data_IF_128872188007
#
_entry.id   IF_128872188007
#
_cell.length_a   1.000
_cell.length_b   1.000
_cell.length_c   1.000
_cell.angle_alpha   90.00
_cell.angle_beta   90.00
_cell.angle_gamma   90.00
#
_symmetry.space_group_name_H-M   'P 1'
#
loop_
_entity.id
_entity.type
_entity.pdbx_description
1 polymer ?
#
# COMPACT_ATOMS: atom_id res chain seq x y z
N UNK A 1 -68.86 -50.54 -82.58
CA UNK A 1 -67.23 -51.34 -82.31
C UNK A 1 -66.64 -50.37 -81.76
N UNK A 2 -66.65 -50.45 -80.30
CA UNK A 2 -65.72 -49.89 -79.31
C UNK A 2 -64.33 -50.72 -78.91
N UNK A 3 -63.46 -49.89 -79.31
CA UNK A 3 -61.87 -51.01 -78.96
C UNK A 3 -61.59 -50.18 -78.04
N UNK A 4 -61.38 -50.83 -77.14
CA UNK A 4 -60.80 -50.68 -75.54
C UNK A 4 -59.16 -50.36 -75.97
N UNK A 5 -58.66 -49.03 -75.27
CA UNK A 5 -57.44 -49.03 -75.10
C UNK A 5 -57.09 -49.13 -73.46
N UNK A 6 -56.32 -50.20 -73.01
CA UNK A 6 -55.34 -50.87 -71.95
C UNK A 6 -54.51 -49.87 -71.91
N UNK A 7 -54.38 -48.73 -70.99
CA UNK A 7 -52.91 -48.27 -71.00
C UNK A 7 -52.64 -48.99 -70.05
N UNK A 8 -51.11 -49.66 -70.62
CA UNK A 8 -50.14 -50.49 -69.59
C UNK A 8 -49.22 -49.22 -69.08
N UNK A 9 -49.15 -48.85 -67.69
CA UNK A 9 -48.65 -48.43 -66.95
C UNK A 9 -47.74 -49.15 -66.57
N UNK A 10 -46.17 -49.21 -67.11
CA UNK A 10 -45.33 -49.95 -66.55
C UNK A 10 -44.44 -50.05 -65.11
N UNK A 11 -44.88 -50.11 -64.22
CA UNK A 11 -44.30 -50.59 -63.05
C UNK A 11 -42.67 -49.49 -63.39
N UNK A 12 -42.17 -49.72 -63.95
CA UNK A 12 -41.08 -49.25 -64.60
C UNK A 12 -40.52 -47.57 -64.19
N UNK A 13 -41.62 -47.28 -65.11
CA UNK A 13 -42.07 -45.89 -65.33
C UNK A 13 -42.36 -45.01 -64.01
N UNK A 14 -42.80 -45.82 -63.21
CA UNK A 14 -43.27 -45.45 -61.54
C UNK A 14 -42.23 -45.35 -60.69
N UNK A 15 -40.98 -46.40 -60.77
CA UNK A 15 -40.08 -46.08 -59.92
C UNK A 15 -38.84 -45.26 -60.58
N UNK A 16 -38.95 -45.16 -62.21
CA UNK A 16 -38.48 -44.27 -62.47
C UNK A 16 -38.29 -42.57 -62.26
N UNK A 17 -39.45 -42.70 -62.23
CA UNK A 17 -40.11 -41.03 -61.51
C UNK A 17 -40.32 -40.63 -60.26
N UNK A 18 -40.47 -41.71 -59.39
CA UNK A 18 -39.88 -41.50 -57.90
C UNK A 18 -38.50 -41.56 -57.58
N UNK A 19 -37.35 -42.61 -58.16
CA UNK A 19 -36.05 -42.07 -58.18
C UNK A 19 -35.88 -40.36 -58.65
N UNK A 20 -35.82 -40.01 -59.59
CA UNK A 20 -35.96 -39.03 -60.45
C UNK A 20 -36.33 -37.70 -59.24
N UNK A 21 -37.25 -37.98 -58.42
CA UNK A 21 -38.32 -36.90 -58.08
C UNK A 21 -37.05 -37.09 -56.79
N UNK A 22 -36.59 -38.04 -56.04
CA UNK A 22 -35.56 -38.29 -54.96
C UNK A 22 -34.74 -37.70 -55.31
N UNK A 23 -34.56 -37.53 -56.53
CA UNK A 23 -32.71 -37.13 -56.86
C UNK A 23 -32.84 -35.62 -56.80
N UNK A 24 -34.06 -35.05 -57.12
CA UNK A 24 -34.10 -33.38 -57.10
C UNK A 24 -34.50 -33.34 -55.87
N UNK A 25 -34.65 -34.18 -54.81
CA UNK A 25 -35.09 -33.30 -53.28
C UNK A 25 -33.81 -33.31 -52.62
N UNK A 26 -32.78 -34.76 -53.35
CA UNK A 26 -31.74 -34.46 -52.81
C UNK A 26 -30.19 -33.32 -52.46
N UNK A 27 -30.58 -32.45 -53.09
CA UNK A 27 -29.35 -31.24 -53.51
C UNK A 27 -30.29 -30.15 -52.83
N UNK A 28 -31.56 -30.20 -51.93
CA UNK A 28 -32.29 -28.95 -51.52
C UNK A 28 -32.49 -29.70 -50.05
N UNK A 29 -31.17 -30.23 -49.38
CA UNK A 29 -30.53 -30.66 -48.26
C UNK A 29 -30.24 -28.52 -47.91
N UNK A 30 -30.86 -27.81 -47.81
CA UNK A 30 -30.39 -26.51 -47.47
C UNK A 30 -29.51 -26.37 -46.31
N UNK A 31 -28.07 -26.53 -46.96
CA UNK A 31 -27.15 -26.22 -46.19
C UNK A 31 -27.47 -25.20 -45.35
N UNK A 32 -28.21 -25.26 -44.17
CA UNK A 32 -28.01 -23.83 -43.08
C UNK A 32 -26.49 -23.55 -42.95
N UNK A 33 -25.81 -22.27 -43.78
CA UNK A 33 -25.29 -21.38 -43.69
C UNK A 33 -25.45 -20.68 -42.29
N UNK A 34 -25.19 -21.61 -41.02
CA UNK A 34 -24.90 -21.19 -40.02
C UNK A 34 -24.29 -20.02 -40.58
N UNK A 35 -25.26 -18.06 -40.06
CA UNK A 35 -24.57 -17.25 -39.78
C UNK A 35 -24.18 -17.04 -38.48
N UNK A 36 -22.79 -17.23 -38.19
CA UNK A 36 -22.47 -16.73 -36.85
C UNK A 36 -23.17 -15.51 -36.83
N UNK A 37 -23.37 -15.68 -35.36
CA UNK A 37 -24.33 -14.68 -34.80
C UNK A 37 -22.65 -13.21 -34.64
N UNK A 38 -23.35 -12.05 -33.65
CA UNK A 38 -22.34 -11.53 -33.44
C UNK A 38 -22.73 -11.31 -31.88
N UNK A 39 -21.06 -11.91 -31.15
CA UNK A 39 -21.25 -11.43 -29.60
C UNK A 39 -21.63 -10.14 -29.23
N UNK A 40 -22.13 -9.80 -27.97
CA UNK A 40 -22.33 -8.58 -27.93
C UNK A 40 -21.79 -8.27 -26.16
N UNK A 41 -21.38 -6.56 -26.10
CA UNK A 41 -20.74 -6.38 -24.88
C UNK A 41 -18.92 -7.22 -24.61
N UNK A 42 -18.51 -7.68 -26.02
CA UNK A 42 -17.12 -8.19 -25.78
C UNK A 42 -16.17 -6.73 -25.76
N UNK A 43 -15.30 -7.16 -24.86
CA UNK A 43 -13.85 -6.55 -24.26
C UNK A 43 -13.27 -7.27 -23.87
N UNK A 44 -12.05 -6.84 -24.58
CA UNK A 44 -10.39 -7.64 -23.77
C UNK A 44 -9.92 -6.05 -23.02
N UNK A 45 -9.54 -6.38 -21.44
CA UNK A 45 -9.09 -5.79 -20.39
C UNK A 45 -7.52 -6.42 -20.74
N UNK A 46 -6.55 -5.29 -20.88
CA UNK A 46 -5.06 -5.86 -20.46
C UNK A 46 -4.55 -4.65 -19.24
N UNK A 47 -3.75 -5.64 -18.38
CA UNK A 47 -3.70 -4.84 -16.97
C UNK A 47 -2.62 -3.95 -17.33
N UNK A 48 -1.62 -4.10 -18.51
CA UNK A 48 -0.80 -3.05 -18.97
C UNK A 48 -1.35 -3.08 -20.65
N UNK A 49 -0.90 -1.44 -20.79
CA UNK A 49 -0.64 -1.45 -22.11
C UNK A 49 0.35 -0.36 -22.82
N UNK A 50 1.06 -0.33 -22.08
CA UNK A 50 2.63 -0.04 -22.71
C UNK A 50 3.66 -0.66 -23.38
N UNK A 51 4.21 -0.30 -24.48
CA UNK A 51 4.58 -1.27 -25.51
C UNK A 51 5.39 -1.66 -25.11
N UNK A 52 6.08 -2.87 -25.59
CA UNK A 52 6.89 -3.81 -25.09
C UNK A 52 6.66 -4.81 -23.68
N UNK A 53 5.15 -4.17 -22.56
CA UNK A 53 5.85 -4.56 -21.75
C UNK A 53 4.75 -6.54 -21.47
N UNK A 54 5.18 -7.03 -20.94
CA UNK A 54 4.18 -8.28 -20.27
C UNK A 54 3.02 -7.88 -19.88
N UNK A 55 2.21 -8.75 -19.96
CA UNK A 55 0.94 -8.00 -19.19
C UNK A 55 -0.30 -9.21 -18.78
N UNK A 56 -0.80 -9.22 -17.59
CA UNK A 56 -2.22 -10.04 -17.84
C UNK A 56 -3.61 -8.99 -18.41
N UNK A 57 -5.03 -10.32 -18.00
CA UNK A 57 -5.85 -9.28 -18.50
C UNK A 57 -7.06 -9.92 -18.59
N UNK A 58 -8.35 -9.74 -18.81
CA UNK A 58 -9.67 -9.91 -19.08
C UNK A 58 -10.03 -10.11 -20.23
N UNK A 59 -10.97 -11.13 -21.04
CA UNK A 59 -11.74 -11.46 -21.70
C UNK A 59 -13.34 -11.57 -21.27
N UNK A 60 -14.15 -10.65 -21.77
CA UNK A 60 -15.37 -11.09 -21.09
C UNK A 60 -16.31 -11.13 -22.92
N UNK A 61 -17.52 -11.71 -22.93
CA UNK A 61 -17.94 -11.62 -24.05
C UNK A 61 -19.71 -12.39 -23.51
N UNK A 62 -21.12 -11.40 -24.36
CA UNK A 62 -22.08 -12.10 -24.05
C UNK A 62 -22.35 -12.57 -25.52
N UNK A 63 -22.56 -14.19 -25.15
CA UNK A 63 -22.97 -15.02 -26.57
C UNK A 63 -24.51 -14.33 -27.20
N UNK A 64 -24.59 -14.41 -28.05
CA UNK A 64 -26.02 -13.76 -28.96
C UNK A 64 -27.30 -14.97 -29.53
N UNK A 65 -26.19 -16.50 -30.30
CA UNK A 65 -26.32 -17.09 -30.55
C UNK A 65 -26.44 -18.27 -29.53
N UNK A 66 -27.98 -19.53 -30.01
CA UNK A 66 -28.04 -20.91 -29.24
C UNK A 66 -26.94 -21.36 -29.70
N UNK A 67 -25.72 -21.79 -29.15
CA UNK A 67 -24.81 -23.14 -30.36
C UNK A 67 -24.67 -23.94 -28.95
N UNK A 68 -24.28 -24.80 -29.11
CA UNK A 68 -23.23 -25.59 -28.25
C UNK A 68 -21.81 -24.97 -28.44
N UNK A 69 -20.98 -24.68 -27.25
CA UNK A 69 -19.81 -23.67 -27.49
C UNK A 69 -18.61 -25.42 -26.93
N UNK A 70 -17.68 -25.16 -27.28
CA UNK A 70 -16.61 -26.14 -27.30
C UNK A 70 -15.56 -25.48 -26.58
N UNK A 71 -15.58 -24.12 -27.33
CA UNK A 71 -13.99 -23.43 -26.70
C UNK A 71 -14.57 -22.02 -28.09
N UNK A 72 -13.51 -21.14 -26.69
CA UNK A 72 -13.77 -19.68 -27.40
C UNK A 72 -12.20 -19.54 -27.95
N UNK A 73 -11.95 -18.68 -28.94
CA UNK A 73 -10.73 -18.37 -29.60
C UNK A 73 -10.45 -16.82 -29.06
N UNK A 74 -9.93 -16.04 -29.37
CA UNK A 74 -9.24 -15.05 -28.89
C UNK A 74 -8.00 -14.23 -29.62
N UNK A 75 -8.14 -13.25 -30.85
CA UNK A 75 -7.26 -13.10 -31.45
C UNK A 75 -6.71 -12.05 -31.39
N UNK A 76 -5.18 -11.87 -30.42
CA UNK A 76 -4.60 -10.57 -30.43
C UNK A 76 -4.47 -9.50 -31.81
N UNK A 77 -4.08 -8.46 -31.17
CA UNK A 77 -4.18 -7.77 -32.41
C UNK A 77 -2.66 -7.81 -32.62
N UNK A 78 -2.76 -7.31 -34.24
CA UNK A 78 -1.17 -7.51 -35.05
C UNK A 78 0.20 -6.77 -34.13
N UNK A 79 1.27 -7.72 -34.17
CA UNK A 79 2.31 -6.85 -33.07
C UNK A 79 2.32 -7.37 -31.58
N UNK A 80 1.50 -7.28 -31.16
CA UNK A 80 1.31 -8.48 -29.86
C UNK A 80 2.04 -9.64 -30.21
N UNK A 81 3.19 -9.98 -29.21
CA UNK A 81 3.75 -11.23 -28.91
C UNK A 81 3.14 -12.07 -27.93
N UNK A 82 2.98 -13.23 -28.62
CA UNK A 82 1.99 -14.20 -27.76
C UNK A 82 2.89 -15.51 -27.45
N UNK A 83 2.65 -15.81 -25.96
CA UNK A 83 3.88 -17.24 -25.51
C UNK A 83 3.11 -18.46 -26.37
N UNK A 84 3.27 -19.25 -25.34
CA UNK A 84 3.04 -20.34 -25.74
C UNK A 84 1.69 -20.97 -25.21
N UNK A 85 0.85 -22.11 -25.36
CA UNK A 85 -0.30 -22.17 -24.65
C UNK A 85 -0.54 -22.43 -23.56
N UNK A 86 0.88 -23.47 -22.89
CA UNK A 86 1.00 -23.22 -21.72
C UNK A 86 1.28 -21.68 -20.46
N UNK A 87 1.43 -20.53 -21.11
CA UNK A 87 1.29 -19.85 -20.29
C UNK A 87 0.24 -19.03 -20.55
N UNK A 88 -0.93 -19.30 -21.21
CA UNK A 88 -2.03 -18.70 -20.51
C UNK A 88 -3.02 -19.66 -19.82
N UNK A 89 -2.35 -19.47 -18.42
CA UNK A 89 -3.39 -20.00 -17.42
C UNK A 89 -4.53 -18.49 -17.28
N UNK A 90 -4.97 -19.83 -16.69
CA UNK A 90 -7.03 -18.66 -16.44
C UNK A 90 -7.57 -19.03 -15.43
N UNK A 91 -7.67 -17.42 -14.80
CA UNK A 91 -8.98 -17.55 -13.57
C UNK A 91 -10.23 -16.98 -13.80
N UNK A 92 -10.87 -17.87 -13.17
CA UNK A 92 -12.82 -16.93 -13.05
C UNK A 92 -12.80 -16.51 -11.42
N UNK A 93 -11.84 -16.00 -10.52
CA UNK A 93 -12.24 -15.43 -9.96
C UNK A 93 -11.91 -13.74 -9.62
N UNK A 94 -12.70 -13.17 -9.01
CA UNK A 94 -11.80 -11.81 -9.03
C UNK A 94 -12.06 -11.19 -10.15
N UNK A 95 -13.18 -11.34 -10.72
CA UNK A 95 -13.84 -10.78 -12.48
C UNK A 95 -14.80 -9.45 -11.79
N UNK A 96 -13.75 -8.45 -11.05
CA UNK A 96 -14.38 -7.27 -10.64
C UNK A 96 -15.02 -6.19 -11.55
N UNK A 97 -14.42 -6.33 -12.66
CA UNK A 97 -15.05 -5.48 -13.66
C UNK A 97 -15.40 -6.31 -14.95
N UNK A 98 -16.14 -6.76 -15.98
CA UNK A 98 -16.86 -5.68 -15.42
C UNK A 98 -18.51 -6.04 -14.72
N UNK A 99 -18.88 -4.84 -13.73
CA UNK A 99 -19.87 -5.76 -12.70
C UNK A 99 -21.30 -6.36 -13.37
N UNK A 100 -21.25 -7.69 -12.98
CA UNK A 100 -22.12 -8.85 -13.32
C UNK A 100 -21.46 -9.64 -14.23
N UNK A 101 -20.41 -9.70 -14.05
CA UNK A 101 -19.35 -11.23 -15.12
C UNK A 101 -19.61 -12.13 -14.69
N UNK A 102 -19.90 -13.05 -15.22
CA UNK A 102 -19.97 -14.48 -14.83
C UNK A 102 -19.12 -15.34 -15.01
N UNK A 103 -18.51 -16.21 -14.37
CA UNK A 103 -17.45 -16.87 -14.52
C UNK A 103 -17.44 -18.28 -15.98
N UNK A 104 -16.44 -17.90 -16.89
CA UNK A 104 -16.45 -18.93 -18.31
C UNK A 104 -16.55 -20.28 -17.97
N UNK A 105 -17.57 -21.03 -18.26
CA UNK A 105 -17.70 -22.27 -17.83
C UNK A 105 -16.76 -23.01 -18.67
N UNK A 106 -16.18 -23.98 -18.07
CA UNK A 106 -15.09 -25.05 -18.32
C UNK A 106 -13.97 -24.63 -18.98
N UNK A 107 -13.79 -23.29 -18.80
CA UNK A 107 -12.27 -22.46 -19.10
C UNK A 107 -11.39 -23.04 -18.14
N UNK A 108 -10.02 -23.42 -19.26
CA UNK A 108 -8.99 -23.85 -18.46
C UNK A 108 -7.67 -23.40 -19.53
N UNK A 109 -6.52 -23.65 -19.11
CA UNK A 109 -5.12 -23.11 -19.92
C UNK A 109 -5.71 -23.30 -21.33
N UNK A 110 -4.99 -22.20 -21.76
CA UNK A 110 -5.22 -22.54 -23.80
C UNK A 110 -4.49 -24.01 -24.11
N UNK A 111 -5.84 -24.05 -25.24
CA UNK A 111 -5.14 -25.58 -25.94
C UNK A 111 -3.99 -25.43 -26.98
N UNK A 112 -4.28 -24.27 -27.53
CA UNK A 112 -3.36 -23.70 -29.16
C UNK A 112 -3.54 -22.22 -28.99
N UNK A 113 -1.88 -22.43 -29.64
CA UNK A 113 -1.81 -20.27 -30.10
C UNK A 113 -1.09 -20.88 -31.87
N UNK A 114 -1.67 -19.49 -32.74
CA UNK A 114 -1.30 -20.10 -33.76
C UNK A 114 -1.89 -18.91 -34.37
N UNK A 115 -0.19 -18.05 -34.63
CA UNK A 115 -0.10 -16.86 -35.20
C UNK A 115 -0.24 -15.70 -33.85
N UNK A 116 -1.05 -15.18 -34.09
CA UNK A 116 -1.84 -13.92 -33.16
C UNK A 116 -3.34 -14.51 -32.35
N UNK A 117 -3.78 -15.90 -32.75
CA UNK A 117 -5.00 -16.45 -32.10
C UNK A 117 -4.64 -17.76 -31.09
N UNK A 118 -4.86 -17.46 -30.09
CA UNK A 118 -5.20 -19.04 -29.03
C UNK A 118 -6.61 -18.87 -28.89
N UNK A 119 -6.47 -20.43 -28.14
CA UNK A 119 -7.91 -21.42 -28.05
C UNK A 119 -7.61 -21.93 -27.17
N UNK A 120 -9.59 -21.35 -26.06
CA UNK A 120 -9.39 -21.98 -24.62
C UNK A 120 -10.55 -23.23 -24.93
N UNK A 121 -10.29 -24.11 -24.20
CA UNK A 121 -11.63 -24.87 -23.99
C UNK A 121 -12.90 -24.11 -23.52
N UNK A 122 -13.85 -24.55 -23.75
CA UNK A 122 -15.35 -23.60 -23.25
C UNK A 122 -16.30 -24.74 -22.97
N UNK A 123 -17.31 -24.94 -21.99
CA UNK A 123 -18.55 -25.11 -21.89
C UNK A 123 -19.64 -24.42 -22.56
N UNK A 124 -20.52 -25.19 -22.44
CA UNK A 124 -21.59 -24.68 -22.98
C UNK A 124 -22.32 -22.82 -22.52
N UNK A 125 -22.61 -22.03 -23.83
CA UNK A 125 -22.94 -20.84 -22.76
C UNK A 125 -24.67 -20.43 -23.03
N UNK A 126 -25.39 -19.50 -22.26
CA UNK A 126 -26.27 -19.02 -21.91
C UNK A 126 -26.86 -17.70 -22.80
N UNK A 127 -27.40 -17.89 -24.01
CA UNK A 127 -27.41 -16.63 -24.74
C UNK A 127 -28.04 -14.95 -23.41
N UNK A 128 -27.22 -13.83 -23.79
CA UNK A 128 -27.48 -12.68 -23.31
C UNK A 128 -27.00 -12.97 -21.88
N UNK A 129 -26.13 -13.76 -21.47
CA UNK A 129 -25.38 -13.90 -19.96
C UNK A 129 -23.51 -13.23 -20.67
N UNK A 130 -23.06 -12.39 -19.73
CA UNK A 130 -21.77 -11.89 -19.84
C UNK A 130 -20.80 -12.70 -19.50
N UNK A 131 -20.10 -13.56 -19.72
CA UNK A 131 -18.93 -14.29 -19.21
C UNK A 131 -17.75 -13.66 -19.56
N UNK A 132 -17.40 -14.46 -18.47
CA UNK A 132 -15.39 -13.16 -18.20
C UNK A 132 -14.94 -14.55 -17.40
N UNK A 133 -13.51 -14.72 -18.00
CA UNK A 133 -11.77 -14.98 -17.28
C UNK A 133 -10.99 -14.33 -17.78
N UNK A 134 -10.13 -14.44 -16.39
CA UNK A 134 -8.75 -13.52 -16.49
C UNK A 134 -7.38 -14.41 -17.26
N UNK A 135 -6.37 -13.79 -17.94
CA UNK A 135 -5.15 -14.88 -18.35
C UNK A 135 -4.52 -14.08 -17.16
N UNK A 136 -3.78 -14.93 -16.01
CA UNK A 136 -3.24 -14.91 -14.88
C UNK A 136 -1.55 -14.83 -15.29
N UNK A 137 -0.92 -15.85 -16.24
CA UNK A 137 0.86 -15.16 -16.49
C UNK A 137 0.60 -14.09 -17.29
N UNK A 138 1.73 -13.41 -17.01
CA UNK A 138 2.12 -12.09 -17.46
C UNK A 138 3.57 -12.36 -18.86
N UNK A 139 3.90 -13.47 -19.08
CA UNK A 139 4.20 -14.34 -19.77
C UNK A 139 3.84 -14.98 -21.45
N UNK A 140 2.33 -14.44 -21.17
CA UNK A 140 1.20 -15.44 -22.28
C UNK A 140 1.38 -13.87 -23.08
N UNK A 141 1.55 -12.70 -22.95
CA UNK A 141 0.93 -11.49 -23.92
C UNK A 141 2.58 -10.56 -23.52
N UNK A 142 2.93 -10.15 -24.67
CA UNK A 142 4.04 -8.87 -24.43
C UNK A 142 2.99 -8.16 -25.47
N UNK A 143 2.89 -6.86 -24.90
CA UNK A 143 2.35 -5.46 -25.57
C UNK A 143 2.74 -5.32 -27.16
N UNK A 144 2.18 -4.66 -28.10
CA UNK A 144 2.90 -4.38 -29.03
C UNK A 144 4.10 -3.14 -29.11
N UNK A 145 5.34 -3.16 -30.34
CA UNK A 145 6.42 -2.95 -29.48
C UNK A 145 6.09 -1.22 -30.11
N UNK A 146 5.41 -0.96 -30.87
CA UNK A 146 4.83 0.71 -31.30
C UNK A 146 3.57 0.77 -30.74
N UNK A 147 3.51 2.33 -30.01
CA UNK A 147 1.65 2.94 -29.90
C UNK A 147 1.09 3.16 -30.97
N UNK A 148 0.24 2.83 -30.46
CA UNK A 148 -1.10 2.71 -31.56
C UNK A 148 -2.39 3.24 -30.91
N UNK A 149 -3.39 3.76 -31.18
CA UNK A 149 -4.24 4.65 -30.67
C UNK A 149 -5.62 3.47 -30.73
N UNK A 150 -5.69 2.71 -31.90
CA UNK A 150 -6.67 1.66 -31.99
C UNK A 150 -6.55 0.38 -32.41
N UNK A 151 -6.00 -0.76 -31.77
CA UNK A 151 -5.56 -2.07 -32.26
C UNK A 151 -6.94 -3.25 -31.93
N UNK A 152 -6.73 -3.69 -33.48
CA UNK A 152 -8.21 -4.75 -33.12
C UNK A 152 -7.98 -6.09 -33.24
N UNK A 153 -8.57 -6.54 -31.94
CA UNK A 153 -8.13 -8.26 -31.87
C UNK A 153 -10.01 -9.01 -32.04
N UNK A 154 -9.90 -10.21 -32.06
CA UNK A 154 -11.65 -10.96 -32.23
C UNK A 154 -11.66 -11.85 -31.59
N UNK A 155 -13.23 -11.44 -30.66
CA UNK A 155 -13.30 -12.25 -29.55
C UNK A 155 -14.16 -13.75 -30.76
N UNK A 156 -14.23 -15.12 -30.60
CA UNK A 156 -14.53 -15.70 -31.13
C UNK A 156 -15.32 -17.52 -30.97
N UNK A 157 -16.42 -17.65 -30.57
CA UNK A 157 -17.07 -19.04 -29.39
C UNK A 157 -17.20 -19.97 -31.18
N UNK A 158 -16.76 -20.87 -31.02
CA UNK A 158 -16.47 -22.44 -31.73
C UNK A 158 -17.35 -23.70 -31.24
N UNK A 159 -17.89 -24.24 -31.79
CA UNK A 159 -18.40 -25.38 -31.50
C UNK A 159 -17.36 -26.68 -31.71
N UNK A 160 -17.48 -28.16 -31.04
CA UNK A 160 -16.55 -28.99 -31.10
C UNK A 160 -15.91 -29.21 -32.32
N UNK A 161 -16.39 -29.57 -33.26
CA UNK A 161 -16.21 -29.52 -34.97
C UNK A 161 -15.76 -27.62 -35.64
N UNK A 162 -14.63 -27.02 -35.15
CA UNK A 162 -14.36 -26.10 -34.68
C UNK A 162 -15.29 -25.12 -35.79
N UNK A 163 -16.84 -25.00 -35.76
CA UNK A 163 -17.28 -24.03 -36.93
C UNK A 163 -18.20 -22.72 -36.04
N UNK A 164 -18.11 -21.92 -36.34
CA UNK A 164 -18.27 -20.44 -35.99
C UNK A 164 -19.71 -20.55 -35.12
N UNK A 165 -19.56 -20.50 -33.82
CA UNK A 165 -21.18 -19.75 -32.92
C UNK A 165 -21.19 -18.19 -33.40
N UNK A 166 -20.75 -17.53 -32.43
CA UNK A 166 -20.53 -15.79 -32.35
C UNK A 166 -18.93 -15.75 -32.58
N UNK A 167 -19.11 -14.35 -32.92
CA UNK A 167 -17.78 -13.34 -33.29
C UNK A 167 -18.23 -12.26 -33.14
N UNK A 168 -16.98 -11.44 -32.47
CA UNK A 168 -17.14 -9.67 -32.52
C UNK A 168 -16.04 -9.36 -32.05
N UNK A 169 -15.69 -8.38 -32.84
CA UNK A 169 -14.41 -7.42 -32.85
C UNK A 169 -13.98 -6.68 -31.44
N UNK A 170 -13.02 -6.53 -30.91
CA UNK A 170 -12.72 -5.27 -29.98
C UNK A 170 -11.69 -4.56 -29.78
N UNK A 171 -11.75 -3.18 -29.81
CA UNK A 171 -10.23 -2.40 -29.57
C UNK A 171 -9.89 -2.27 -28.38
N UNK A 172 -8.51 -1.92 -28.57
CA UNK A 172 -7.29 -1.41 -27.06
C UNK A 172 -6.70 -0.62 -27.85
N UNK A 173 -5.38 -0.20 -27.05
CA UNK A 173 -4.97 0.53 -27.61
C UNK A 173 -2.93 0.01 -27.21
N UNK A 174 -2.08 0.47 -27.68
CA UNK A 174 -0.71 0.35 -27.20
C UNK A 174 -0.37 1.77 -27.02
N UNK A 175 0.44 1.95 -25.71
CA UNK A 175 0.51 3.54 -25.06
C UNK A 175 2.13 3.45 -24.68
N UNK A 176 3.25 4.49 -25.05
CA UNK A 176 4.38 4.96 -24.72
C UNK A 176 4.58 4.50 -23.24
N UNK A 177 3.48 5.44 -21.97
CA UNK A 177 3.72 5.02 -20.71
C UNK A 177 1.74 4.77 -20.01
N UNK A 178 1.90 4.18 -19.71
CA UNK A 178 0.19 3.65 -18.70
C UNK A 178 0.69 3.91 -17.52
N UNK A 179 1.56 4.32 -16.62
CA UNK A 179 1.71 4.47 -15.10
C UNK A 179 2.39 6.21 -14.82
N UNK A 180 1.81 6.93 -14.07
CA UNK A 180 2.03 7.89 -13.79
C UNK A 180 2.79 7.57 -12.46
N UNK A 181 4.10 7.95 -12.24
CA UNK A 181 4.89 8.36 -11.18
C UNK A 181 4.55 9.39 -9.89
N UNK A 182 4.16 9.53 -9.13
CA UNK A 182 3.48 10.21 -7.83
C UNK A 182 4.41 10.52 -6.98
N UNK A 183 5.35 11.36 -6.82
CA UNK A 183 6.32 11.55 -5.91
C UNK A 183 6.20 12.95 -4.70
N UNK A 184 6.84 12.46 -3.48
CA UNK A 184 6.36 13.80 -2.41
C UNK A 184 7.36 13.77 -1.70
N UNK A 185 8.26 14.88 -1.04
CA UNK A 185 8.68 14.91 -0.36
C UNK A 185 8.10 15.68 1.29
N UNK A 186 8.85 14.77 2.18
CA UNK A 186 8.30 15.67 3.79
C UNK A 186 9.85 15.93 4.26
N UNK A 187 9.97 17.73 4.61
CA UNK A 187 10.89 18.21 4.83
C UNK A 187 11.51 17.69 6.19
N UNK A 188 12.25 17.86 6.97
CA UNK A 188 12.47 17.60 8.26
C UNK A 188 12.23 18.73 9.01
N UNK A 189 12.33 18.76 10.39
CA UNK A 189 11.06 19.71 11.23
C UNK A 189 12.03 19.20 12.73
N UNK A 190 12.41 19.75 13.38
CA UNK A 190 12.31 20.17 14.36
C UNK A 190 12.38 21.46 15.55
N UNK A 191 11.13 21.49 16.84
CA UNK A 191 10.72 22.58 17.61
C UNK A 191 11.51 21.93 19.37
N UNK A 192 11.89 23.10 19.51
CA UNK A 192 12.38 22.80 21.32
C UNK A 192 12.06 24.20 21.91
N UNK A 193 11.31 23.87 23.22
CA UNK A 193 10.90 25.48 23.83
C UNK A 193 11.06 25.15 25.06
N UNK A 194 11.19 25.92 25.94
CA UNK A 194 11.19 25.78 27.33
C UNK A 194 9.89 26.44 28.38
N UNK A 195 9.25 26.27 28.99
CA UNK A 195 8.12 26.79 29.35
C UNK A 195 8.34 27.99 30.38
N UNK A 196 9.61 28.37 30.43
CA UNK A 196 10.15 29.94 31.24
C UNK A 196 11.79 29.57 31.53
N UNK A 197 11.94 30.52 31.52
CA UNK A 197 13.95 31.42 32.27
C UNK A 197 13.91 31.26 33.37
N UNK A 198 13.01 31.33 34.55
CA UNK A 198 12.99 31.21 36.30
C UNK A 198 12.67 30.31 36.36
N UNK A 199 13.50 29.73 37.57
CA UNK A 199 13.39 28.82 38.67
C UNK A 199 13.60 29.41 40.22
N UNK A 200 12.40 30.01 41.10
CA UNK A 200 12.49 30.51 42.20
C UNK A 200 12.11 29.63 43.19
N UNK A 201 13.28 28.62 43.61
CA UNK A 201 13.21 27.67 44.94
C UNK A 201 12.64 28.48 46.21
N UNK A 202 12.41 29.43 46.39
CA UNK A 202 11.82 30.58 47.26
C UNK A 202 13.38 29.85 48.86
N UNK A 203 12.40 30.26 49.91
CA UNK A 203 13.26 30.46 51.12
C UNK A 203 14.07 28.93 51.30
N UNK A 204 14.89 28.73 51.90
CA UNK A 204 15.71 27.61 52.19
C UNK A 204 15.49 26.99 53.57
N UNK A 205 15.17 26.00 53.82
CA UNK A 205 14.98 25.08 55.01
C UNK A 205 15.98 24.10 55.74
N UNK A 206 16.83 24.22 56.56
CA UNK A 206 17.36 22.85 57.08
C UNK A 206 17.04 21.81 57.26
N UNK A 207 15.39 21.66 57.72
CA UNK A 207 14.73 20.58 58.61
C UNK A 207 14.46 19.93 57.25
N UNK A 208 14.47 20.66 55.72
CA UNK A 208 13.49 19.95 54.33
C UNK A 208 14.51 19.82 53.39
N UNK A 209 14.41 19.18 52.62
CA UNK A 209 14.72 19.19 50.66
C UNK A 209 13.66 20.22 50.12
N UNK A 210 14.12 20.98 49.61
CA UNK A 210 13.38 22.09 48.81
C UNK A 210 13.57 21.53 47.42
N UNK A 211 12.33 21.28 46.58
CA UNK A 211 12.28 21.24 45.45
C UNK A 211 11.45 22.39 44.21
N UNK A 212 11.76 22.60 43.13
CA UNK A 212 11.06 23.20 42.32
C UNK A 212 9.39 23.89 42.39
N UNK A 213 8.79 24.64 43.18
CA UNK A 213 7.19 24.35 43.10
C UNK A 213 6.80 24.69 42.02
N UNK A 214 7.85 25.43 41.08
CA UNK A 214 7.09 25.38 39.70
C UNK A 214 8.06 24.79 38.78
N UNK A 215 8.51 23.53 38.45
CA UNK A 215 9.20 22.60 38.12
C UNK A 215 9.02 23.47 36.41
N UNK A 216 10.10 23.61 35.32
CA UNK A 216 10.19 23.86 34.16
C UNK A 216 10.44 23.15 33.21
N UNK A 217 9.41 22.96 31.85
CA UNK A 217 9.46 21.85 30.73
C UNK A 217 10.41 22.11 29.63
N UNK A 218 10.70 21.40 29.06
CA UNK A 218 11.37 21.42 28.12
C UNK A 218 9.93 20.47 27.08
N UNK A 219 9.85 21.00 25.92
CA UNK A 219 8.32 20.52 25.21
C UNK A 219 10.03 20.35 23.80
N UNK A 220 9.50 19.23 23.14
CA UNK A 220 9.84 18.69 21.79
C UNK A 220 9.03 17.68 21.32
N UNK A 221 9.32 19.15 19.75
CA UNK A 221 8.68 18.23 18.66
C UNK A 221 9.52 17.92 16.94
N UNK A 222 9.59 16.65 16.97
CA UNK A 222 10.34 16.45 15.60
C UNK A 222 9.78 15.18 14.41
N UNK A 223 9.84 15.34 13.61
CA UNK A 223 9.73 13.99 12.24
C UNK A 223 10.89 13.21 12.23
N UNK A 224 12.04 13.69 13.28
CA UNK A 224 12.93 12.88 13.04
C UNK A 224 13.12 11.25 13.15
N UNK A 225 13.16 10.75 11.87
CA UNK A 225 13.44 9.00 12.39
C UNK A 225 13.89 8.42 13.38
N UNK A 226 14.94 8.84 13.77
CA UNK A 226 16.16 8.49 14.55
C UNK A 226 16.00 9.06 15.92
N UNK A 227 15.17 9.89 16.12
CA UNK A 227 14.55 10.41 17.68
C UNK A 227 14.91 12.06 17.62
N UNK A 228 15.60 12.43 18.85
CA UNK A 228 16.15 13.59 19.68
C UNK A 228 16.80 13.18 20.58
N UNK A 229 17.95 14.19 21.03
CA UNK A 229 18.01 14.37 22.50
C UNK A 229 18.53 16.01 22.99
N UNK A 230 17.94 15.88 24.53
CA UNK A 230 18.32 17.15 25.30
C UNK A 230 19.15 17.05 26.19
N UNK A 231 19.96 17.95 26.39
CA UNK A 231 21.11 18.29 27.18
C UNK A 231 21.25 19.62 27.96
N UNK A 232 21.65 19.49 29.40
CA UNK A 232 22.28 20.46 30.07
C UNK A 232 23.32 20.59 30.53
N UNK A 233 23.51 21.85 30.94
CA UNK A 233 25.09 22.23 32.07
C UNK A 233 24.43 23.20 32.21
N UNK A 234 25.30 23.06 33.77
CA UNK A 234 25.57 24.49 34.84
C UNK A 234 26.23 25.26 34.12
N UNK A 235 26.28 26.94 34.88
CA UNK A 235 27.33 27.89 34.78
C UNK A 235 28.53 27.87 35.71
N UNK A 236 28.04 27.08 36.82
CA UNK A 236 28.58 26.91 37.76
C UNK A 236 28.56 25.60 38.73
N UNK A 237 29.22 25.14 39.64
CA UNK A 237 29.12 23.79 39.82
C UNK A 237 28.16 23.64 40.80
N UNK A 238 27.01 24.88 40.73
CA UNK A 238 25.83 24.67 42.06
C UNK A 238 25.34 25.99 42.02
N UNK A 239 24.69 26.08 43.22
CA UNK A 239 24.12 27.73 43.57
C UNK A 239 24.94 28.36 44.01
N UNK A 240 25.58 29.58 43.67
CA UNK A 240 26.41 30.83 44.10
C UNK A 240 25.89 31.86 44.70
N UNK A 241 26.40 32.04 45.96
CA UNK A 241 26.07 33.90 46.48
C UNK A 241 27.32 34.19 46.57
N UNK A 242 27.17 35.48 45.73
CA UNK A 242 28.41 36.38 45.47
C UNK A 242 28.80 36.93 47.32
N UNK A 243 27.63 37.44 47.40
CA UNK A 243 27.16 38.05 49.12
C UNK A 243 28.47 37.21 50.43
N UNK A 244 27.94 35.96 49.94
CA UNK A 244 28.14 35.10 51.07
C UNK A 244 29.63 34.53 50.84
N UNK A 245 29.97 34.73 49.50
CA UNK A 245 31.06 33.86 48.98
C UNK A 245 31.24 32.55 49.45
N UNK A 246 30.18 31.90 48.73
CA UNK A 246 29.50 30.45 48.90
C UNK A 246 29.11 29.53 48.30
N UNK A 247 28.92 28.61 47.87
CA UNK A 247 28.16 27.80 47.24
C UNK A 247 27.57 26.56 47.89
N UNK A 248 26.21 26.33 47.43
CA UNK A 248 25.55 24.64 47.17
C UNK A 248 26.17 24.26 46.41
N UNK A 249 27.00 23.37 46.74
CA UNK A 249 27.72 22.77 46.04
C UNK A 249 26.61 21.40 45.04
N UNK A 250 26.78 21.51 43.58
CA UNK A 250 26.14 20.41 42.87
C UNK A 250 26.74 18.61 43.55
N UNK A 251 25.92 17.84 43.62
CA UNK A 251 26.11 15.85 43.83
C UNK A 251 26.71 16.22 42.84
N UNK A 252 27.62 14.82 43.21
CA UNK A 252 28.40 14.21 42.04
C UNK A 252 28.03 14.52 40.40
N UNK A 253 28.43 15.20 39.57
CA UNK A 253 28.08 14.76 38.12
C UNK A 253 27.96 13.62 37.50
N UNK A 254 27.18 13.59 36.77
CA UNK A 254 26.90 12.30 36.33
C UNK A 254 26.57 10.66 36.94
N UNK A 255 26.10 11.33 38.57
CA UNK A 255 25.78 10.48 39.27
C UNK A 255 24.27 10.57 39.40
N UNK A 256 23.12 9.58 39.95
CA UNK A 256 21.61 9.96 40.61
C UNK A 256 22.12 9.79 42.02
N UNK A 257 21.23 11.02 42.78
CA UNK A 257 21.63 10.49 44.27
C UNK A 257 20.17 11.27 44.89
N UNK A 258 19.96 11.19 46.31
CA UNK A 258 18.73 12.02 46.83
C UNK A 258 19.27 12.58 47.92
N UNK A 259 19.02 14.25 47.60
CA UNK A 259 19.42 15.27 48.86
C UNK A 259 18.73 14.03 50.09
N UNK A 260 19.17 15.22 51.59
CA UNK A 260 19.21 14.72 52.41
C UNK A 260 19.13 16.36 53.23
N UNK A 261 18.12 16.36 54.18
CA UNK A 261 17.29 17.39 55.06
C UNK A 261 18.44 17.43 55.76
N UNK A 262 19.41 18.63 55.79
CA UNK A 262 20.36 19.18 57.13
C UNK A 262 21.67 18.70 56.26
N UNK A 263 21.71 17.98 55.45
CA UNK A 263 22.97 18.06 54.28
C UNK A 263 22.56 19.34 53.07
N UNK A 264 24.18 19.71 52.67
CA UNK A 264 24.33 20.61 51.47
C UNK A 264 24.26 19.59 50.74
N UNK A 265 23.47 20.37 49.73
CA UNK A 265 24.10 20.20 47.79
C UNK A 265 22.70 20.63 46.90
N UNK A 266 22.78 20.64 45.83
CA UNK A 266 21.81 21.26 44.23
C UNK A 266 21.96 19.56 43.26
N UNK A 267 20.62 19.04 43.33
CA UNK A 267 20.67 18.34 41.72
C UNK A 267 19.55 18.74 41.22
N UNK A 268 19.56 18.23 39.77
CA UNK A 268 18.32 18.39 39.07
C UNK A 268 17.84 16.74 38.76
N UNK A 269 15.98 16.74 38.44
CA UNK A 269 15.37 15.85 38.37
C UNK A 269 15.05 16.02 37.01
N UNK A 270 14.27 14.59 36.43
CA UNK A 270 13.64 14.86 34.78
C UNK A 270 12.89 13.83 35.28
N UNK A 271 11.49 14.02 34.65
CA UNK A 271 10.52 13.03 34.28
C UNK A 271 10.21 13.34 33.37
N UNK A 272 9.49 12.58 32.47
CA UNK A 272 9.20 12.76 30.97
C UNK A 272 7.42 12.39 30.46
N UNK A 273 7.22 12.73 29.83
CA UNK A 273 6.02 12.42 29.10
C UNK A 273 5.60 12.62 27.87
N UNK A 274 5.45 11.16 27.11
CA UNK A 274 4.92 11.26 25.08
C UNK A 274 3.67 11.40 25.23
N UNK A 275 3.95 12.50 24.05
CA UNK A 275 2.23 12.92 23.50
C UNK A 275 2.18 11.87 22.47
N UNK A 276 2.62 12.31 21.29
CA UNK A 276 2.50 11.74 20.35
C UNK A 276 3.53 11.18 19.58
N UNK A 277 3.98 10.39 18.49
CA UNK A 277 5.39 9.88 17.64
C UNK A 277 5.37 8.68 17.99
N UNK A 278 6.27 8.07 17.41
CA UNK A 278 6.83 6.68 17.13
C UNK A 278 7.74 6.03 18.35
N UNK A 279 8.42 7.57 19.15
CA UNK A 279 9.63 7.20 19.87
C UNK A 279 9.43 6.77 20.74
N UNK A 280 10.49 6.11 22.03
CA UNK A 280 10.21 5.75 23.22
C UNK A 280 11.19 6.96 24.25
N UNK A 281 10.69 7.60 25.35
CA UNK A 281 11.41 8.46 25.81
C UNK A 281 12.54 7.97 26.88
N UNK A 282 14.01 7.86 26.69
CA UNK A 282 14.23 7.65 27.61
C UNK A 282 14.89 8.47 28.35
N UNK A 283 14.91 8.55 29.98
CA UNK A 283 15.70 10.03 30.73
C UNK A 283 17.15 9.06 31.35
N UNK A 284 17.84 9.67 31.10
CA UNK A 284 19.35 9.53 31.04
C UNK A 284 19.93 9.12 32.75
N UNK A 285 19.82 7.87 33.41
CA UNK A 285 19.99 7.35 34.52
C UNK A 285 20.69 8.16 35.59
N UNK A 286 21.31 9.22 35.67
CA UNK A 286 22.27 9.92 36.36
C UNK A 286 21.12 11.33 36.88
N UNK A 287 20.15 11.35 36.11
CA UNK A 287 19.10 12.47 35.79
C UNK A 287 17.49 12.15 36.43
N UNK A 288 17.53 10.69 36.42
CA UNK A 288 16.05 10.08 36.88
C UNK A 288 16.09 10.68 37.77
N UNK A 289 14.74 11.70 38.43
CA UNK A 289 13.40 12.04 39.01
C UNK A 289 12.25 11.31 39.78
N UNK A 290 11.75 12.07 40.19
CA UNK A 290 9.72 11.75 40.21
C UNK A 290 9.41 11.89 41.72
N UNK A 291 10.92 12.16 42.76
CA UNK A 291 10.59 11.72 44.21
C UNK A 291 11.82 13.27 44.68
N UNK A 292 11.08 13.82 45.96
CA UNK A 292 11.66 14.75 46.42
C UNK A 292 13.54 14.44 46.41
N UNK A 293 14.22 16.03 46.12
CA UNK A 293 15.30 15.62 46.17
C UNK A 293 16.10 14.81 45.20
N UNK A 294 15.30 13.79 44.21
CA UNK A 294 15.66 12.61 43.68
C UNK A 294 16.79 13.82 42.21
N UNK A 295 17.74 13.50 41.56
CA UNK A 295 18.25 13.95 40.50
C UNK A 295 19.57 13.74 40.63
N UNK A 296 20.36 14.32 39.20
CA UNK A 296 21.91 14.11 38.92
C UNK A 296 22.15 15.54 39.37
N UNK A 297 23.75 15.66 39.61
CA UNK A 297 24.45 16.99 39.47
C UNK A 297 24.69 16.99 38.45
N UNK A 298 24.51 18.58 37.58
CA UNK A 298 25.55 19.25 36.84
C UNK A 298 26.88 19.96 36.94
N UNK A 299 27.22 20.09 35.68
CA UNK A 299 28.55 20.94 35.77
C UNK A 299 28.63 22.02 34.57
N UNK A 300 29.54 22.27 34.22
CA UNK A 300 30.01 22.90 33.23
C UNK A 300 30.12 22.54 31.43
N UNK A 301 30.29 20.70 31.85
CA UNK A 301 29.56 20.33 30.84
C UNK A 301 28.50 19.77 29.90
N UNK A 302 27.90 19.66 28.96
CA UNK A 302 26.91 19.47 28.74
C UNK A 302 26.49 17.73 28.62
N UNK A 303 25.72 17.44 29.25
CA UNK A 303 25.50 16.26 29.50
C UNK A 303 23.74 15.80 29.29
N UNK A 304 23.51 14.64 28.77
CA UNK A 304 22.26 13.97 28.06
C UNK A 304 21.37 13.99 29.56
N UNK A 305 20.22 14.82 29.33
CA UNK A 305 19.32 14.34 30.25
C UNK A 305 18.11 13.33 29.63
N UNK A 306 17.79 13.37 28.38
CA UNK A 306 17.32 12.11 27.75
C UNK A 306 17.70 12.18 25.92
N UNK A 307 16.67 11.22 25.79
CA UNK A 307 16.86 11.01 24.46
C UNK A 307 15.62 10.25 23.85
N UNK A 308 15.25 10.35 23.01
CA UNK A 308 14.45 9.47 21.76
C UNK A 308 14.75 8.77 20.59
N UNK A 309 14.17 7.63 20.31
CA UNK A 309 14.81 6.64 19.28
C UNK A 309 13.44 7.15 18.25
N UNK A 310 12.70 7.92 18.13
CA UNK A 310 11.62 8.19 17.23
C UNK A 310 11.11 9.27 16.91
N UNK A 311 9.93 9.70 16.24
CA UNK A 311 9.52 11.10 16.35
C UNK A 311 8.75 11.43 17.15
N UNK A 312 8.41 12.78 17.23
CA UNK A 312 7.79 12.98 19.04
C UNK A 312 6.65 14.02 18.69
N UNK A 313 5.50 14.46 19.14
CA UNK A 313 4.63 15.40 19.22
C UNK A 313 4.43 15.56 20.53
N UNK A 314 4.57 16.89 20.96
CA UNK A 314 4.75 17.35 22.19
C UNK A 314 5.38 16.41 23.62
N UNK A 315 6.54 15.88 23.34
CA UNK A 315 7.21 15.09 23.78
C UNK A 315 7.50 16.42 25.22
N UNK A 316 7.76 15.59 26.50
CA UNK A 316 7.74 16.81 27.45
C UNK A 316 8.50 16.45 28.60
N UNK A 317 9.66 16.81 28.95
CA UNK A 317 11.01 17.09 29.91
C UNK A 317 10.41 18.08 30.91
N UNK A 318 10.10 17.74 32.54
CA UNK A 318 10.16 18.10 33.21
C UNK A 318 11.08 18.39 34.25
N UNK A 319 11.57 19.62 34.62
CA UNK A 319 13.10 19.68 34.92
C UNK A 319 12.94 20.42 36.25
N UNK A 320 12.99 19.58 37.33
CA UNK A 320 13.16 20.08 38.88
C UNK A 320 14.17 19.98 39.36
N UNK A 321 14.50 21.55 39.73
CA UNK A 321 15.76 21.52 40.73
C UNK A 321 15.27 21.18 42.30
N UNK A 322 16.47 20.47 42.82
CA UNK A 322 16.17 20.01 44.56
C UNK A 322 17.36 20.86 45.14
N UNK A 323 17.34 21.37 46.20
CA UNK A 323 18.09 21.89 46.82
C UNK A 323 17.90 21.86 48.51
N UNK A 324 19.16 21.49 49.11
CA UNK A 324 19.05 20.75 50.25
C UNK A 324 20.25 22.10 51.44
N UNK A 325 20.20 22.20 52.26
CA UNK A 325 21.18 23.58 52.92
C UNK A 325 21.42 22.23 54.58
N UNK A 326 23.25 22.72 55.05
CA UNK A 326 22.98 22.66 56.34
C UNK A 326 23.43 23.75 56.88
N UNK A 327 23.00 23.03 58.85
CA UNK A 327 22.98 24.65 59.35
C UNK A 327 24.56 25.24 59.26
N UNK A 328 25.35 24.46 58.83
CA UNK A 328 26.37 25.55 57.94
C UNK A 328 26.39 26.55 57.20
N UNK A 329 25.62 26.18 56.48
CA UNK A 329 25.37 26.95 54.69
C UNK A 329 25.14 28.73 54.99
N UNK A 330 26.21 29.72 54.44
CA UNK A 330 26.18 30.87 55.15
C UNK A 330 24.70 31.74 54.09
N UNK A 331 24.39 32.05 54.96
CA UNK A 331 22.92 33.20 55.21
C UNK A 331 23.24 34.08 53.82
N UNK A 332 22.32 34.24 52.69
CA UNK A 332 22.98 34.99 51.56
C UNK A 332 21.04 35.22 51.34
N UNK A 333 20.67 35.68 50.29
CA UNK A 333 19.29 35.69 49.74
C UNK A 333 19.95 36.28 47.89
N UNK A 334 21.02 35.63 47.65
CA UNK A 334 21.52 35.76 46.02
C UNK A 334 21.85 34.66 45.29
N UNK A 335 21.52 33.38 46.13
CA UNK A 335 22.28 32.24 45.79
C UNK A 335 21.40 31.76 44.51
N UNK A 336 22.56 32.07 43.57
CA UNK A 336 22.00 31.28 42.13
C UNK A 336 22.82 30.21 41.05
N UNK A 337 22.44 30.07 40.31
CA UNK A 337 22.86 29.18 38.97
C UNK A 337 21.92 29.25 37.46
N UNK A 338 22.63 29.19 36.46
CA UNK A 338 22.01 29.24 35.24
C UNK A 338 22.54 28.07 34.56
N UNK A 339 21.04 27.05 34.76
CA UNK A 339 20.70 26.08 33.85
C UNK A 339 20.85 26.14 32.61
N UNK A 340 21.85 25.74 31.17
CA UNK A 340 21.42 26.20 29.58
C UNK A 340 20.84 24.58 29.67
N UNK A 341 19.59 24.63 28.69
CA UNK A 341 19.28 22.99 28.05
C UNK A 341 19.15 23.25 26.64
N UNK A 342 19.52 22.94 26.13
CA UNK A 342 19.80 22.24 24.47
C UNK A 342 19.28 21.21 23.94
N UNK A 343 18.67 20.96 22.62
CA UNK A 343 17.78 19.83 21.77
C UNK A 343 18.06 20.20 20.84
N UNK A 344 18.22 18.77 20.00
CA UNK A 344 18.46 18.65 18.75
C UNK A 344 17.65 17.31 18.23
N UNK A 345 17.53 17.50 17.11
CA UNK A 345 16.36 16.16 15.96
C UNK A 345 17.86 15.55 15.98
N UNK A 346 17.45 14.48 15.18
CA UNK A 346 18.72 12.99 14.51
C UNK A 346 17.87 12.73 13.51
N UNK A 347 18.40 13.28 12.53
CA UNK A 347 17.22 13.35 10.98
C UNK A 347 17.98 11.99 9.98
#
# INVERSE_FOLDING_TARGET
>A
MINSFKSLISTRGIAATLLLALAIISPFVISRTAFAGTLTQVFVRFDRMQTSTATTGTVCATPATTGTEASVQVTFPTGYTLGTAGNFTVSTTNLAWPTGGTAWPSIATATNVSSQTVTFPSGDLTVGTLYCFNWTNSAAVTVASSATSSNTGTVTTQTSAPATIDSATYNTASVTSDQITVSATVPSSFSFALSGSTDALGTLSTGSVTSSPTPRTATVNTNAKNGWMVWAKDANTGLSSATASATIASTTPGSNSTLSAGTAGYNTGITSTQGSGTGTITVATPFVGGSTGKGGGLDTSLRTLASSDGTASNAVLTVTNNVAVSATTAAAADYSDTITVIGAGLF
#
